data_IF_588102846467
#
_entry.id   IF_588102846467
#
_cell.length_a   1.000
_cell.length_b   1.000
_cell.length_c   1.000
_cell.angle_alpha   90.00
_cell.angle_beta   90.00
_cell.angle_gamma   90.00
#
_symmetry.space_group_name_H-M   'P 1'
#
loop_
_entity.id
_entity.type
_entity.pdbx_description
1 polymer ?
#
# COMPACT_ATOMS: atom_id res chain seq x y z
N UNK A 1 23.36 30.03 -48.57
CA UNK A 1 24.13 29.26 -47.84
C UNK A 1 23.04 28.67 -46.19
N UNK A 2 22.16 27.54 -46.02
CA UNK A 2 21.99 27.17 -44.46
C UNK A 2 22.92 26.33 -44.17
N UNK A 3 23.14 26.41 -42.75
CA UNK A 3 23.26 25.44 -42.35
C UNK A 3 22.57 26.02 -40.59
N UNK A 4 21.98 25.75 -40.02
CA UNK A 4 21.57 24.34 -39.42
C UNK A 4 21.54 24.47 -38.16
N UNK A 5 20.25 24.67 -36.99
CA UNK A 5 20.57 24.28 -35.72
C UNK A 5 19.97 23.10 -35.41
N UNK A 6 21.16 21.84 -35.16
CA UNK A 6 20.55 20.61 -34.32
C UNK A 6 20.19 20.63 -33.47
N UNK A 7 19.14 20.19 -33.33
CA UNK A 7 18.43 19.81 -32.04
C UNK A 7 17.91 18.66 -31.83
N UNK A 8 19.36 17.19 -32.14
CA UNK A 8 18.89 16.16 -31.79
C UNK A 8 20.06 15.35 -30.96
N UNK A 9 19.34 15.05 -29.64
CA UNK A 9 20.62 14.24 -29.44
C UNK A 9 19.56 13.71 -28.02
N UNK A 10 19.08 13.57 -27.22
CA UNK A 10 18.62 13.15 -25.91
C UNK A 10 18.53 11.90 -26.28
N UNK A 11 19.61 11.00 -25.72
CA UNK A 11 19.64 9.77 -25.50
C UNK A 11 21.52 9.41 -24.40
N UNK A 12 21.71 8.67 -23.48
CA UNK A 12 22.83 8.08 -23.14
C UNK A 12 23.37 8.80 -21.87
N UNK A 13 22.76 9.29 -20.95
CA UNK A 13 23.17 9.51 -19.52
C UNK A 13 23.38 7.90 -19.41
N UNK A 14 24.54 7.72 -19.27
CA UNK A 14 25.27 6.65 -18.97
C UNK A 14 25.24 6.88 -17.61
N UNK A 15 24.21 6.47 -16.98
CA UNK A 15 23.91 6.01 -15.66
C UNK A 15 24.53 4.98 -14.89
N UNK A 16 25.76 5.16 -14.65
CA UNK A 16 26.39 3.95 -14.16
C UNK A 16 26.14 3.16 -12.86
N UNK A 17 25.41 2.44 -13.00
CA UNK A 17 24.40 2.24 -11.73
C UNK A 17 25.37 1.02 -10.97
N UNK A 18 26.84 1.58 -10.28
CA UNK A 18 27.12 1.44 -9.40
C UNK A 18 26.75 0.58 -8.03
N UNK A 19 26.61 -0.21 -7.24
CA UNK A 19 25.78 -1.33 -6.47
C UNK A 19 25.81 -0.69 -5.38
N UNK A 20 25.08 0.65 -5.22
CA UNK A 20 24.93 1.53 -4.07
C UNK A 20 23.87 2.63 -4.06
N UNK A 21 22.75 2.26 -3.78
CA UNK A 21 21.48 3.17 -3.63
C UNK A 21 21.68 4.60 -4.63
N UNK A 22 20.67 4.62 -5.29
CA UNK A 22 20.22 5.76 -6.14
C UNK A 22 18.72 6.38 -5.11
N UNK A 23 19.22 7.16 -3.72
CA UNK A 23 18.06 7.96 -3.12
C UNK A 23 17.85 9.08 -3.81
N UNK A 24 17.02 8.55 -5.11
CA UNK A 24 16.56 9.85 -5.97
C UNK A 24 14.86 8.99 -6.00
N UNK A 25 14.30 8.57 -4.78
CA UNK A 25 12.90 7.88 -5.12
C UNK A 25 12.51 8.23 -3.54
N UNK A 26 12.97 8.82 -2.29
CA UNK A 26 12.44 8.93 -0.98
C UNK A 26 11.14 9.30 -1.12
N UNK A 27 11.42 10.48 -1.77
CA UNK A 27 9.78 11.18 -1.63
C UNK A 27 8.09 10.95 -2.29
N UNK A 28 8.68 11.13 -3.52
CA UNK A 28 7.43 10.65 -4.50
C UNK A 28 7.51 9.39 -5.16
N UNK A 29 8.17 8.29 -4.03
CA UNK A 29 7.94 6.89 -4.03
C UNK A 29 6.96 6.72 -3.05
N UNK A 30 7.30 7.00 -1.49
CA UNK A 30 6.28 7.30 -0.67
C UNK A 30 5.06 7.51 -1.24
N UNK A 31 4.81 8.78 -1.80
CA UNK A 31 3.65 9.04 -1.79
C UNK A 31 2.58 8.62 -2.94
N UNK A 32 3.13 7.84 -4.00
CA UNK A 32 2.60 7.18 -4.95
C UNK A 32 2.39 6.02 -4.33
N UNK A 33 3.55 5.40 -3.26
CA UNK A 33 2.71 4.23 -2.63
C UNK A 33 1.54 4.10 -1.67
N UNK A 34 1.63 4.86 -1.19
CA UNK A 34 0.65 5.60 0.17
C UNK A 34 -1.13 5.62 -0.36
N UNK A 35 -0.66 6.49 -2.05
CA UNK A 35 -1.78 6.43 -2.09
C UNK A 35 -2.47 5.48 -2.85
N UNK A 36 -1.57 4.53 -3.54
CA UNK A 36 -2.16 2.98 -3.64
C UNK A 36 -2.64 2.09 -2.82
N UNK A 37 -1.96 2.12 -1.39
CA UNK A 37 -2.41 1.81 -0.38
C UNK A 37 -3.70 1.97 0.72
N UNK A 38 -4.03 3.52 -0.07
CA UNK A 38 -4.93 4.21 0.42
C UNK A 38 -6.12 3.43 -0.15
N UNK A 39 -6.26 3.21 -1.69
CA UNK A 39 -7.16 2.42 -2.43
C UNK A 39 -7.29 1.29 -2.06
N UNK A 40 -6.34 0.51 -1.89
CA UNK A 40 -6.20 -1.01 -0.75
C UNK A 40 -7.19 -1.41 -0.33
N UNK A 41 -7.14 -0.13 0.95
CA UNK A 41 -7.90 0.23 2.48
C UNK A 41 -9.24 0.50 2.38
N UNK A 42 -9.49 1.31 1.06
CA UNK A 42 -10.99 1.44 0.50
C UNK A 42 -11.44 0.22 -0.15
N UNK A 43 -10.62 -0.65 -1.00
CA UNK A 43 -11.37 -1.88 -1.29
C UNK A 43 -11.48 -2.80 0.06
N UNK A 44 -10.55 -3.12 1.11
CA UNK A 44 -10.93 -3.41 2.13
C UNK A 44 -12.14 -3.45 2.95
N UNK A 45 -12.14 -2.26 3.17
CA UNK A 45 -13.74 -1.53 3.64
C UNK A 45 -15.02 -1.89 2.95
N UNK A 46 -14.79 -2.54 1.87
CA UNK A 46 -16.18 -2.50 0.61
C UNK A 46 -16.21 -4.21 0.63
N UNK A 47 -14.98 -4.98 1.04
CA UNK A 47 -15.05 -6.08 0.86
C UNK A 47 -15.61 -7.03 2.86
N UNK A 48 -15.33 -5.74 3.53
CA UNK A 48 -15.92 -6.07 4.78
C UNK A 48 -17.29 -5.53 4.71
N UNK A 49 -18.06 -5.04 4.12
CA UNK A 49 -19.33 -4.85 3.98
C UNK A 49 -20.87 -5.85 3.32
N UNK A 50 -19.49 -6.91 2.83
CA UNK A 50 -19.68 -8.29 2.02
C UNK A 50 -19.96 -9.22 2.94
N UNK A 51 -19.46 -8.95 4.20
CA UNK A 51 -18.81 -9.86 5.12
C UNK A 51 -20.29 -10.26 6.56
N UNK A 52 -20.73 -11.30 6.64
CA UNK A 52 -21.51 -11.54 7.78
C UNK A 52 -20.29 -11.39 9.52
N UNK A 53 -20.30 -9.84 9.64
CA UNK A 53 -19.17 -9.74 10.42
C UNK A 53 -20.67 -9.20 11.76
N UNK A 54 -20.17 -9.79 13.23
CA UNK A 54 -21.27 -8.84 14.46
C UNK A 54 -20.62 -7.51 14.38
N UNK A 55 -21.69 -6.94 15.21
CA UNK A 55 -21.31 -5.74 15.12
C UNK A 55 -19.98 -5.17 15.68
N UNK A 56 -19.83 -5.70 16.89
CA UNK A 56 -18.09 -5.95 17.56
C UNK A 56 -17.22 -5.86 16.68
N UNK A 57 -16.69 -7.26 16.18
CA UNK A 57 -15.83 -7.32 15.03
C UNK A 57 -15.93 -5.96 13.72
N UNK A 58 -17.16 -5.85 13.18
CA UNK A 58 -17.04 -4.84 12.07
C UNK A 58 -16.54 -3.38 12.69
N UNK A 59 -16.98 -2.87 13.94
CA UNK A 59 -16.16 -1.52 14.80
C UNK A 59 -14.93 -1.74 14.88
N UNK A 60 -14.31 -3.20 15.16
CA UNK A 60 -12.70 -3.23 15.17
C UNK A 60 -12.25 -3.58 14.17
N UNK A 61 -12.83 -3.79 13.27
CA UNK A 61 -11.93 -3.73 11.88
C UNK A 61 -11.98 -2.65 10.84
N UNK A 62 -12.76 -1.69 11.36
CA UNK A 62 -13.38 -0.10 10.60
C UNK A 62 -12.30 0.31 11.53
N UNK A 63 -12.20 0.24 12.86
CA UNK A 63 -10.93 0.77 13.58
C UNK A 63 -9.47 0.63 12.70
N UNK A 64 -9.39 -0.53 13.15
CA UNK A 64 -7.98 -1.09 12.42
C UNK A 64 -7.45 -0.99 11.16
N UNK A 65 -8.53 -0.54 10.18
CA UNK A 65 -8.39 0.37 9.26
C UNK A 65 -8.33 1.84 8.94
N UNK A 66 -9.01 2.21 9.68
CA UNK A 66 -8.80 4.01 10.28
C UNK A 66 -7.03 4.13 10.26
N UNK A 67 -6.95 3.50 11.60
CA UNK A 67 -5.57 3.49 12.17
C UNK A 67 -4.57 3.50 11.31
N UNK A 68 -4.29 2.34 9.98
CA UNK A 68 -3.59 2.40 9.07
C UNK A 68 -3.75 3.21 8.06
N UNK A 69 -4.69 4.19 7.74
CA UNK A 69 -5.40 4.77 6.58
C UNK A 69 -4.43 5.93 7.47
N UNK A 70 -4.50 6.56 8.90
CA UNK A 70 -4.39 7.94 9.04
C UNK A 70 -2.69 7.74 9.56
N UNK A 71 -1.78 6.65 9.57
CA UNK A 71 -0.46 6.39 9.31
C UNK A 71 -0.32 6.68 8.19
N UNK A 72 -0.88 5.88 7.42
CA UNK A 72 -0.63 6.44 6.10
C UNK A 72 -0.27 7.60 5.01
N UNK A 73 -1.08 8.16 5.80
CA UNK A 73 -1.26 9.91 5.11
C UNK A 73 -0.02 10.18 6.26
N UNK A 74 0.45 10.15 7.07
CA UNK A 74 2.01 10.81 8.02
C UNK A 74 2.61 11.25 7.16
N UNK A 75 3.60 12.25 7.23
CA UNK A 75 4.55 12.30 6.59
C UNK A 75 5.97 11.36 6.25
N UNK A 76 5.49 10.43 7.66
CA UNK A 76 6.76 9.74 7.42
C UNK A 76 5.72 8.05 8.62
N UNK A 77 5.18 7.36 7.50
CA UNK A 77 4.71 6.17 7.74
C UNK A 77 5.51 5.42 8.83
N UNK A 78 4.90 4.96 10.07
CA UNK A 78 5.34 4.15 10.78
C UNK A 78 4.98 2.60 10.11
N UNK A 79 5.81 1.83 9.74
CA UNK A 79 5.58 0.50 9.20
C UNK A 79 5.34 -0.67 10.50
N UNK A 80 5.96 -0.90 11.61
CA UNK A 80 5.71 -1.82 12.55
C UNK A 80 3.95 -1.07 13.08
N UNK A 81 3.88 0.25 13.01
CA UNK A 81 2.58 0.57 13.72
C UNK A 81 1.69 -0.32 12.83
N UNK A 82 1.61 -0.22 11.34
CA UNK A 82 1.03 -0.59 10.16
C UNK A 82 1.15 -2.40 10.21
N UNK A 83 2.03 -2.39 10.36
CA UNK A 83 2.18 -4.25 10.51
C UNK A 83 1.66 -4.87 11.93
N UNK A 84 0.94 -4.11 12.73
CA UNK A 84 0.37 -4.51 13.90
C UNK A 84 -0.59 -4.16 13.56
N UNK A 85 -1.49 -3.28 13.27
CA UNK A 85 -3.05 -3.03 12.54
C UNK A 85 -3.39 -4.00 11.61
N UNK A 86 -2.37 -4.55 10.53
CA UNK A 86 -2.82 -5.47 9.62
C UNK A 86 -2.91 -7.25 10.18
N UNK A 87 -1.84 -7.15 11.04
CA UNK A 87 -2.17 -8.40 11.96
C UNK A 87 -3.34 -8.43 13.07
N UNK A 88 -3.84 -7.08 13.16
CA UNK A 88 -4.89 -7.49 14.15
C UNK A 88 -6.19 -7.91 13.47
N UNK A 89 -6.08 -6.52 12.13
CA UNK A 89 -7.42 -7.24 10.92
C UNK A 89 -7.03 -8.20 11.06
N UNK A 90 -6.07 -9.40 10.31
CA UNK A 90 -5.96 -10.53 9.50
C UNK A 90 -6.51 -11.41 10.68
N UNK A 91 -5.84 -11.55 12.02
CA UNK A 91 -6.35 -12.20 13.13
C UNK A 91 -8.03 -12.47 13.29
N UNK A 92 -8.80 -11.22 13.46
CA UNK A 92 -9.93 -10.89 13.66
C UNK A 92 -10.68 -11.50 12.42
N UNK A 93 -10.46 -11.16 11.27
CA UNK A 93 -10.95 -12.13 10.28
C UNK A 93 -10.64 -13.78 9.89
N UNK A 94 -10.11 -13.74 10.33
CA UNK A 94 -9.59 -15.46 10.80
C UNK A 94 -10.59 -15.93 11.70
N UNK A 95 -10.87 -15.65 13.00
CA UNK A 95 -11.55 -16.15 13.52
C UNK A 95 -13.23 -15.56 13.11
N UNK A 96 -13.70 -14.58 12.35
CA UNK A 96 -14.73 -14.35 12.04
C UNK A 96 -14.65 -15.62 10.91
N UNK A 97 -14.06 -16.46 10.26
CA UNK A 97 -14.01 -17.17 8.92
C UNK A 97 -14.39 -16.33 8.07
N UNK A 98 -13.75 -14.97 7.93
CA UNK A 98 -13.77 -13.82 6.81
C UNK A 98 -13.17 -14.27 5.86
N UNK A 99 -12.07 -14.96 5.91
CA UNK A 99 -10.55 -14.99 4.97
C UNK A 99 -11.47 -16.29 4.37
N UNK A 100 -11.94 -17.60 4.95
CA UNK A 100 -12.25 -18.58 3.88
C UNK A 100 -13.32 -18.17 2.56
N UNK A 101 -14.38 -16.82 3.40
CA UNK A 101 -15.77 -16.86 2.35
C UNK A 101 -15.39 -15.65 1.65
N UNK A 102 -14.94 -14.64 1.78
CA UNK A 102 -14.38 -13.68 0.99
C UNK A 102 -13.43 -13.54 0.60
N UNK A 103 -12.32 -14.52 0.71
CA UNK A 103 -11.59 -15.20 -0.85
C UNK A 103 -10.61 -13.72 -1.09
N UNK A 104 -10.39 -13.62 -2.53
CA UNK A 104 -9.17 -13.26 -3.11
C UNK A 104 -9.95 -11.49 -2.73
N UNK A 105 -11.27 -11.23 -2.57
CA UNK A 105 -11.45 -9.93 -2.43
C UNK A 105 -11.02 -9.15 -0.80
N UNK A 106 -10.26 -10.07 0.03
CA UNK A 106 -9.46 -9.53 0.94
C UNK A 106 -8.05 -9.83 0.54
N UNK A 107 -7.78 -10.80 0.22
CA UNK A 107 -6.18 -11.44 -0.10
C UNK A 107 -5.49 -10.58 -1.00
N UNK A 108 -6.18 -9.82 -2.10
CA UNK A 108 -5.63 -9.27 -3.01
C UNK A 108 -5.41 -7.39 -2.43
N UNK A 109 -6.01 -6.95 -0.97
CA UNK A 109 -5.54 -5.90 -0.65
C UNK A 109 -4.66 -5.80 0.36
N UNK A 110 -4.95 -7.39 1.04
CA UNK A 110 -4.07 -7.34 2.21
C UNK A 110 -2.73 -7.79 1.83
N UNK A 111 -2.42 -8.31 0.77
CA UNK A 111 -1.08 -9.16 -0.18
C UNK A 111 -0.72 -7.73 -0.78
N UNK A 112 -1.54 -6.54 -0.84
CA UNK A 112 -0.40 -5.97 -1.26
C UNK A 112 0.20 -4.76 -0.07
N UNK A 113 -1.02 -4.94 1.13
CA UNK A 113 -0.28 -3.78 2.48
C UNK A 113 0.42 -5.01 2.92
N UNK A 114 0.86 -6.48 2.92
CA UNK A 114 2.39 -7.31 3.28
C UNK A 114 3.53 -6.92 2.32
N UNK A 115 3.15 -7.39 0.99
CA UNK A 115 4.33 -7.06 0.18
C UNK A 115 5.31 -5.18 0.12
N UNK A 116 4.16 -4.42 0.83
CA UNK A 116 4.79 -2.97 1.57
C UNK A 116 5.49 -2.88 2.10
N UNK A 117 4.82 -3.98 3.47
CA UNK A 117 5.56 -4.35 4.81
C UNK A 117 6.99 -4.95 4.08
N UNK A 118 7.18 -5.74 3.68
CA UNK A 118 8.24 -6.53 3.41
C UNK A 118 8.22 -8.13 3.78
N UNK A 119 6.78 -8.15 3.78
CA UNK A 119 6.44 -9.97 4.37
C UNK A 119 6.28 -10.56 3.27
#
# INVERSE_FOLDING_TARGET
>A
MRDSYDIRGVHGTNVNIGPGQQYVAGRDQHIGSSHELLTEIQSLRRALDDLRLTGAERREADRALDEVAQELQSPQPDRSRIATQTNRLTTLLQRAGALATAGAALLTPLGALTAWLGF
#
